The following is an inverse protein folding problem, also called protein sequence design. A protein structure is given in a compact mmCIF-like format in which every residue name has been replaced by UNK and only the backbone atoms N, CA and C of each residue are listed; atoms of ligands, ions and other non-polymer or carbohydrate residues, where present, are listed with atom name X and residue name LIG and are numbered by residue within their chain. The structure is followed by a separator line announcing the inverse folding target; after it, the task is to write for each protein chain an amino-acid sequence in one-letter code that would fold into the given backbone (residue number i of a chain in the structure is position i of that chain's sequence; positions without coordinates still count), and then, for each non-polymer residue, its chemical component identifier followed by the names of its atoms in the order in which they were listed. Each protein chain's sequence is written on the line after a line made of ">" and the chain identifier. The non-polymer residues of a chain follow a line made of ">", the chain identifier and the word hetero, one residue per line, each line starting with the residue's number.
data_IF_916459356234
#
_entry.id   IF_916459356234
#
_cell.length_a   1.000
_cell.length_b   1.000
_cell.length_c   1.000
_cell.angle_alpha   90.00
_cell.angle_beta   90.00
_cell.angle_gamma   90.00
#
_symmetry.space_group_name_H-M   'P 1'
#
loop_
_entity.id
_entity.type
_entity.pdbx_description
1 polymer ?
#
# COMPACT_ATOMS: atom_id res chain seq x y z
N UNK A 1 0.72 -25.39 -1.88
CA UNK A 1 1.23 -24.20 -1.48
C UNK A 1 2.30 -23.10 -2.43
N UNK A 2 2.52 -24.11 -4.03
CA UNK A 2 2.56 -23.77 -5.07
C UNK A 2 1.81 -22.75 -5.55
N UNK A 3 0.54 -23.16 -5.98
CA UNK A 3 -0.43 -22.79 -6.15
C UNK A 3 -1.03 -21.35 -5.81
N UNK A 4 -0.70 -21.13 -4.94
CA UNK A 4 -1.19 -19.43 -3.86
C UNK A 4 0.25 -18.85 -4.53
N UNK A 5 1.40 -19.16 -4.77
CA UNK A 5 3.14 -18.53 -4.97
C UNK A 5 2.89 -18.03 -6.10
N UNK A 6 2.17 -18.99 -6.90
CA UNK A 6 2.31 -18.27 -8.58
C UNK A 6 1.15 -17.38 -8.69
N UNK A 7 0.18 -17.24 -8.06
CA UNK A 7 -1.07 -16.75 -8.19
C UNK A 7 -0.91 -15.23 -8.11
N UNK A 8 0.06 -15.06 -6.17
CA UNK A 8 0.42 -14.36 -6.07
C UNK A 8 1.68 -13.40 -6.80
N UNK A 9 2.51 -13.97 -7.75
CA UNK A 9 3.42 -13.57 -8.28
C UNK A 9 2.94 -12.96 -9.77
N UNK A 10 2.29 -13.71 -9.77
CA UNK A 10 1.41 -13.31 -11.26
C UNK A 10 0.65 -11.32 -10.77
N UNK A 11 -0.10 -11.63 -9.79
CA UNK A 11 -0.46 -10.45 -9.31
C UNK A 11 0.22 -9.00 -8.74
N UNK A 12 1.32 -9.64 -8.43
CA UNK A 12 2.53 -8.46 -8.10
C UNK A 12 2.61 -7.70 -9.18
N UNK A 13 3.35 -8.84 -10.51
CA UNK A 13 3.60 -8.55 -11.88
C UNK A 13 2.72 -7.53 -12.10
N UNK A 14 1.48 -7.33 -11.68
CA UNK A 14 0.19 -6.41 -12.25
C UNK A 14 0.07 -4.93 -11.70
N UNK A 15 1.13 -5.14 -10.65
CA UNK A 15 1.55 -3.43 -9.83
C UNK A 15 2.23 -2.95 -10.84
N UNK A 16 1.79 -1.35 -11.43
CA UNK A 16 2.58 -0.52 -11.71
C UNK A 16 4.06 0.00 -11.28
N UNK A 17 4.07 -0.66 -9.67
CA UNK A 17 5.59 0.00 -8.95
C UNK A 17 5.02 -0.99 -7.84
N UNK A 18 6.56 -1.29 -7.08
CA UNK A 18 6.67 -2.16 -6.07
C UNK A 18 6.26 -0.85 -4.77
N UNK A 19 6.21 -1.52 -3.52
CA UNK A 19 6.44 -1.03 -2.21
C UNK A 19 8.04 -1.67 -1.55
N UNK A 20 8.95 -0.90 -0.62
CA UNK A 20 9.90 -0.80 -0.09
C UNK A 20 9.70 -1.80 1.35
N UNK A 21 8.22 -1.57 2.00
CA UNK A 21 8.21 -2.34 3.42
C UNK A 21 8.16 -3.28 3.74
N UNK A 22 8.64 -4.65 2.62
CA UNK A 22 8.55 -5.83 2.38
C UNK A 22 7.53 -6.45 3.11
N UNK A 23 7.45 -7.15 4.43
CA UNK A 23 6.31 -7.96 4.55
C UNK A 23 4.82 -6.89 5.76
N UNK A 24 5.47 -6.02 6.00
CA UNK A 24 4.78 -4.89 6.89
C UNK A 24 3.77 -4.54 6.10
N UNK A 25 2.40 -3.97 6.73
CA UNK A 25 0.97 -3.72 5.98
C UNK A 25 1.89 -1.96 6.28
N UNK A 26 0.92 -0.93 5.12
CA UNK A 26 1.24 -0.14 5.48
C UNK A 26 0.42 0.76 6.82
N UNK A 27 -0.63 0.20 6.95
CA UNK A 27 -1.12 0.53 8.60
C UNK A 27 0.17 0.25 9.52
N UNK A 28 0.85 -0.89 9.68
CA UNK A 28 1.92 -1.34 10.53
C UNK A 28 3.21 0.06 10.89
N UNK A 29 3.39 0.22 9.10
CA UNK A 29 4.38 1.25 8.09
C UNK A 29 4.43 2.87 9.79
N UNK A 30 2.79 3.02 9.15
CA UNK A 30 2.37 4.44 9.54
C UNK A 30 2.63 4.44 11.30
N UNK A 31 2.01 3.43 11.81
CA UNK A 31 2.76 3.38 13.57
C UNK A 31 3.57 3.18 13.91
N UNK A 32 4.99 2.68 13.41
CA UNK A 32 6.10 2.72 13.19
C UNK A 32 7.07 4.14 13.24
N UNK A 33 6.27 4.74 12.02
CA UNK A 33 6.82 6.28 11.71
C UNK A 33 5.79 7.38 12.87
N UNK A 34 4.40 7.46 13.64
CA UNK A 34 4.32 8.09 14.29
C UNK A 34 5.08 7.77 15.83
N UNK A 35 5.24 6.77 15.91
CA UNK A 35 5.99 6.39 17.29
C UNK A 35 7.40 6.89 17.15
N UNK A 36 7.71 6.88 16.28
CA UNK A 36 9.69 7.41 15.99
C UNK A 36 9.60 8.98 16.16
N UNK A 37 8.56 10.00 15.17
CA UNK A 37 7.97 11.28 15.15
C UNK A 37 7.34 12.16 15.85
N UNK A 38 6.50 11.12 17.37
CA UNK A 38 5.47 11.37 18.02
C UNK A 38 4.31 12.47 17.42
N UNK A 39 4.40 11.96 16.24
CA UNK A 39 3.40 13.08 15.52
C UNK A 39 2.41 12.53 14.37
N UNK A 40 0.97 12.64 13.88
CA UNK A 40 0.42 12.48 12.88
C UNK A 40 0.94 12.16 11.60
N UNK A 41 1.45 10.50 11.06
CA UNK A 41 1.92 10.71 9.42
C UNK A 41 0.90 11.19 8.49
N UNK A 42 0.93 12.01 7.78
CA UNK A 42 -0.37 12.06 6.63
C UNK A 42 0.08 11.06 5.62
N UNK A 43 -0.64 11.10 4.66
CA UNK A 43 -0.80 9.70 3.55
C UNK A 43 0.34 9.68 2.34
N UNK A 44 0.81 11.10 2.38
CA UNK A 44 1.67 11.65 1.10
C UNK A 44 2.87 11.38 1.83
N UNK A 45 3.51 11.77 3.22
CA UNK A 45 4.68 11.05 3.61
C UNK A 45 4.70 9.51 3.87
N UNK A 46 3.51 8.91 4.19
CA UNK A 46 3.89 7.30 4.37
C UNK A 46 4.23 6.75 2.97
N UNK A 47 3.43 7.55 2.00
CA UNK A 47 3.59 7.17 0.48
C UNK A 47 5.16 7.02 0.17
N UNK A 48 5.79 8.08 0.82
CA UNK A 48 7.43 8.55 0.34
C UNK A 48 8.29 7.29 1.52
N UNK A 49 7.27 7.36 2.31
CA UNK A 49 8.86 6.30 3.58
C UNK A 49 8.53 4.49 3.17
N UNK A 50 7.32 4.39 2.16
CA UNK A 50 7.54 3.11 1.65
C UNK A 50 7.62 2.69 0.32
N UNK A 51 8.04 3.71 -1.11
CA UNK A 51 8.51 3.75 -1.93
C UNK A 51 9.99 4.37 -2.21
N UNK A 52 10.59 5.00 -1.14
CA UNK A 52 11.83 4.96 -1.20
C UNK A 52 12.97 3.99 -0.05
N UNK A 53 13.48 3.44 -1.18
CA UNK A 53 14.68 2.65 -0.26
C UNK A 53 16.52 3.26 -0.47
N UNK A 54 16.93 3.43 0.83
CA UNK A 54 18.39 3.63 0.73
C UNK A 54 18.50 5.50 -0.04
N UNK A 55 17.41 6.46 0.70
CA UNK A 55 17.08 7.55 -0.42
C UNK A 55 16.74 7.64 -2.01
N UNK A 56 16.37 6.78 -2.55
CA UNK A 56 15.85 6.91 -3.75
C UNK A 56 14.62 6.32 -3.52
N UNK A 57 13.81 6.18 -4.56
CA UNK A 57 12.49 5.80 -5.00
C UNK A 57 12.69 4.64 -5.46
N UNK A 58 12.00 3.86 -5.46
CA UNK A 58 11.79 2.31 -5.94
C UNK A 58 11.63 2.31 -7.17
N UNK A 59 10.95 3.14 -7.89
CA UNK A 59 10.97 3.31 -9.70
C UNK A 59 10.74 4.58 -9.58
N UNK A 60 10.94 4.89 -11.27
CA UNK A 60 10.52 6.51 -11.59
C UNK A 60 8.93 6.48 -11.68
N UNK A 61 8.55 5.23 -11.63
CA UNK A 61 6.49 6.08 -11.73
C UNK A 61 5.98 6.10 -10.24
N UNK A 62 6.59 5.11 -9.25
CA UNK A 62 6.60 5.83 -7.52
C UNK A 62 7.30 7.50 -7.73
N UNK A 63 8.46 7.81 -8.28
CA UNK A 63 8.68 9.31 -7.90
C UNK A 63 7.91 10.21 -8.52
N UNK A 64 7.60 9.86 -10.22
CA UNK A 64 6.39 10.94 -10.65
C UNK A 64 5.12 10.93 -10.00
N UNK A 65 4.45 9.63 -9.37
CA UNK A 65 3.10 9.76 -8.78
C UNK A 65 3.39 10.47 -7.26
N UNK A 66 4.20 10.23 -6.53
CA UNK A 66 5.15 11.32 -5.27
C UNK A 66 4.87 13.03 -5.74
N UNK A 67 5.65 13.41 -6.91
CA UNK A 67 5.79 14.67 -7.70
C UNK A 67 4.05 15.46 -7.93
N UNK A 68 3.45 14.07 -8.75
CA UNK A 68 1.95 14.74 -8.49
C UNK A 68 1.16 15.09 -7.98
N UNK A 69 1.82 14.23 -6.35
CA UNK A 69 1.19 14.63 -5.09
C UNK A 69 1.51 15.95 -4.58
N UNK A 70 2.63 16.45 -4.24
CA UNK A 70 3.21 17.28 -3.97
C UNK A 70 2.85 18.45 -5.13
N UNK A 71 2.70 18.35 -6.17
CA UNK A 71 2.12 19.71 -7.58
C UNK A 71 0.87 20.30 -6.84
N UNK A 72 -0.06 18.70 -6.36
CA UNK A 72 -1.64 19.02 -5.99
C UNK A 72 -1.64 19.90 -4.78
N UNK A 73 -0.86 19.51 -4.17
CA UNK A 73 -0.67 20.24 -2.55
C UNK A 73 -0.03 21.75 -2.77
N UNK A 74 0.58 22.13 -3.75
CA UNK A 74 1.11 23.19 -4.22
C UNK A 74 0.30 24.10 -5.05
N UNK A 75 -0.68 23.44 -5.34
CA UNK A 75 -1.81 23.92 -6.30
C UNK A 75 -2.59 25.31 -5.63
N UNK A 76 -2.90 26.49 -5.36
CA UNK A 76 -3.21 27.47 -5.27
C UNK A 76 -5.03 27.02 -5.25
N UNK A 77 -5.85 27.12 -4.63
CA UNK A 77 -7.33 26.72 -4.60
C UNK A 77 -7.72 27.52 -5.39
N UNK A 78 -8.09 27.30 -6.53
CA UNK A 78 -9.38 28.12 -7.45
C UNK A 78 -10.22 28.76 -6.37
N UNK A 79 -10.27 30.63 -6.25
CA UNK A 79 -10.68 30.74 -5.59
C UNK A 79 -12.47 30.85 -4.74
N UNK A 80 -12.28 30.50 -4.12
CA UNK A 80 -13.64 29.75 -3.15
C UNK A 80 -13.50 28.22 -2.77
N UNK A 81 -12.68 27.22 -3.18
CA UNK A 81 -12.58 25.94 -3.13
C UNK A 81 -11.73 25.61 -1.80
N UNK A 82 -12.31 25.01 -0.78
CA UNK A 82 -11.46 24.35 0.32
C UNK A 82 -9.91 23.61 -0.23
N UNK A 83 -8.57 23.95 0.51
CA UNK A 83 -7.60 23.22 -0.29
C UNK A 83 -8.03 21.75 -0.22
N UNK A 84 -7.84 20.70 -1.09
CA UNK A 84 -7.73 19.45 -0.96
C UNK A 84 -6.91 18.57 0.22
N UNK A 85 -7.62 17.86 0.94
CA UNK A 85 -6.96 17.25 2.31
C UNK A 85 -6.06 16.53 1.39
N UNK A 86 -4.91 15.99 2.23
CA UNK A 86 -3.85 14.91 1.59
C UNK A 86 -4.53 13.55 1.51
N UNK A 87 -5.56 13.21 1.87
CA UNK A 87 -6.16 11.94 1.54
C UNK A 87 -6.82 12.04 0.28
N UNK A 88 -7.16 13.02 0.20
CA UNK A 88 -7.95 13.79 -1.38
C UNK A 88 -7.14 13.72 -2.45
N UNK A 89 -6.10 13.90 -2.04
CA UNK A 89 -4.87 14.30 -3.23
C UNK A 89 -4.54 12.77 -2.89
N UNK A 90 -4.22 11.95 -2.48
CA UNK A 90 -3.56 10.66 -2.36
C UNK A 90 -4.65 9.64 -3.37
N UNK A 91 -6.24 10.00 -2.78
CA UNK A 91 -7.02 9.38 -3.82
C UNK A 91 -7.16 9.55 -4.97
N UNK A 92 -6.94 11.12 -5.52
CA UNK A 92 -6.86 11.24 -7.15
C UNK A 92 -5.68 11.10 -7.70
N UNK A 93 -4.54 10.55 -6.92
CA UNK A 93 -3.73 10.22 -7.46
C UNK A 93 -3.04 8.88 -7.71
N UNK A 94 -3.60 8.19 -6.50
CA UNK A 94 -3.15 6.95 -6.52
C UNK A 94 -4.87 5.99 -7.20
N UNK A 95 -5.86 6.62 -7.35
CA UNK A 95 -7.04 6.04 -7.80
C UNK A 95 -7.91 5.55 -6.66
N UNK A 96 -9.31 5.63 -6.48
CA UNK A 96 -9.99 5.53 -5.43
C UNK A 96 -10.73 3.77 -6.05
N UNK A 97 -11.01 3.12 -5.29
CA UNK A 97 -11.73 1.82 -5.56
C UNK A 97 -13.15 1.92 -4.21
N UNK A 98 -14.40 1.93 -4.65
CA UNK A 98 -15.56 1.86 -3.51
C UNK A 98 -14.82 0.63 -2.61
N UNK A 99 -15.05 1.44 -1.44
CA UNK A 99 -14.71 0.39 -0.08
C UNK A 99 -13.17 -0.03 0.01
N UNK A 100 -12.29 0.17 -0.75
CA UNK A 100 -10.73 -0.26 -0.41
C UNK A 100 -10.24 1.12 -1.09
N UNK A 101 -9.85 2.17 0.16
CA UNK A 101 -8.89 2.86 -0.10
C UNK A 101 -7.19 2.32 -0.15
N UNK A 102 -6.86 2.87 -1.36
CA UNK A 102 -5.31 2.18 -1.77
C UNK A 102 -4.05 2.94 -0.79
N UNK A 103 -3.28 1.86 -0.51
CA UNK A 103 -2.22 2.52 0.16
C UNK A 103 -2.65 2.36 1.91
N UNK A 104 -3.82 1.42 2.32
CA UNK A 104 -4.52 1.78 3.68
C UNK A 104 -4.33 0.39 4.07
N UNK A 105 -4.57 -1.09 3.57
CA UNK A 105 -5.26 -1.98 4.05
C UNK A 105 -6.82 -2.06 3.96
N UNK A 106 -7.17 -1.19 4.01
CA UNK A 106 -8.98 -1.28 4.07
C UNK A 106 -9.49 -1.32 3.05
N UNK A 107 -9.78 -2.55 3.72
CA UNK A 107 -10.63 -3.61 2.08
C UNK A 107 -11.63 -4.69 2.52
N UNK A 108 -12.74 -4.99 1.88
CA UNK A 108 -13.60 -5.78 2.57
C UNK A 108 -13.01 -7.15 3.16
N UNK A 109 -12.81 -7.24 4.40
CA UNK A 109 -12.46 -8.76 4.86
C UNK A 109 -12.97 -9.99 3.90
N UNK A 110 -11.71 -10.62 3.31
CA UNK A 110 -12.25 -11.93 2.24
C UNK A 110 -12.92 -12.57 3.18
N UNK A 111 -14.14 -13.25 2.79
CA UNK A 111 -14.30 -13.97 3.54
C UNK A 111 -13.45 -14.93 3.39
N UNK A 112 -13.70 -16.18 5.14
CA UNK A 112 -12.60 -17.10 5.35
C UNK A 112 -12.78 -18.19 4.27
N UNK A 113 -11.12 -18.22 3.99
CA UNK A 113 -10.90 -19.79 3.26
C UNK A 113 -11.33 -21.44 3.94
N UNK A 114 -12.04 -21.73 3.58
CA UNK A 114 -12.17 -23.03 4.06
C UNK A 114 -10.99 -23.73 4.52
N UNK A 115 -10.14 -23.83 5.53
CA UNK A 115 -9.33 -24.55 5.85
C UNK A 115 -9.45 -26.30 5.47
N UNK A 116 -8.95 -26.59 4.48
CA UNK A 116 -9.13 -28.00 4.38
C UNK A 116 -8.09 -28.56 5.05
N UNK A 117 -8.58 -29.47 5.86
CA UNK A 117 -7.59 -30.12 6.99
C UNK A 117 -7.06 -31.35 6.16
N UNK A 118 -5.72 -31.15 6.08
CA UNK A 118 -4.65 -32.22 5.50
C UNK A 118 -4.90 -33.75 6.42
N UNK A 119 -5.55 -34.26 5.54
CA UNK A 119 -5.52 -36.28 6.69
C UNK A 119 -4.35 -36.11 6.08
N UNK A 120 -3.23 -36.46 7.44
CA UNK A 120 -1.65 -36.88 7.42
C UNK A 120 -2.05 -38.59 7.66
N UNK A 121 -2.21 -39.32 6.23
CA UNK A 121 -2.30 -40.93 5.62
C UNK A 121 -0.76 -41.21 6.34
N UNK A 122 -0.94 -42.21 7.46
CA UNK A 122 0.80 -42.70 8.00
C UNK A 122 1.23 -43.83 7.22
N UNK A 123 1.94 -43.86 6.08
CA UNK A 123 2.35 -45.29 5.56
C UNK A 123 3.47 -45.55 6.71
N UNK A 124 2.96 -46.74 7.25
CA UNK A 124 5.03 -47.38 8.16
C UNK A 124 5.14 -48.34 6.84
N UNK A 125 6.17 -48.26 6.36
CA UNK A 125 6.39 -49.25 5.45
C UNK A 125 7.24 -50.52 6.00
N UNK A 126 7.29 -51.47 6.17
CA UNK A 126 7.69 -53.27 6.27
C UNK A 126 8.70 -53.34 7.65
#
# INVERSE_FOLDING_TARGET
>A
MQEQSRTNKAARQKQPYNHSSGSKSFLQRQYELVERKGESVNRVELFQETHVRAGTFVSQAAEDVHNKMLELQSQPTLEGSQLLSEDEICDQVLGRRPGYSKGLGWGPKPKARRTTSASSSSTSCS
#
